data_IF_936304890495
#
_entry.id   IF_936304890495
#
_cell.length_a   1.000
_cell.length_b   1.000
_cell.length_c   1.000
_cell.angle_alpha   90.00
_cell.angle_beta   90.00
_cell.angle_gamma   90.00
#
_symmetry.space_group_name_H-M   'P 1'
#
loop_
_entity.id
_entity.type
_entity.pdbx_description
1 polymer ?
#
# COMPACT_ATOMS: atom_id res chain seq x y z
N UNK A 1 -4.06 23.07 18.22
CA UNK A 1 -3.38 22.11 17.08
C UNK A 1 -4.21 21.51 16.41
N UNK A 2 -3.71 21.87 14.87
CA UNK A 2 -5.03 21.24 13.93
C UNK A 2 -4.82 19.15 13.87
N UNK A 3 -5.28 18.36 14.16
CA UNK A 3 -5.43 17.31 14.41
C UNK A 3 -5.22 16.55 12.64
N UNK A 4 -3.67 15.94 13.34
CA UNK A 4 -3.33 15.13 12.15
C UNK A 4 -3.72 13.67 12.14
N UNK A 5 -4.13 13.25 10.99
CA UNK A 5 -4.69 11.42 11.10
C UNK A 5 -3.65 10.74 9.92
N UNK A 6 -3.05 9.85 10.71
CA UNK A 6 -2.61 8.54 10.01
C UNK A 6 -3.73 7.89 8.68
N UNK A 7 -3.33 8.00 7.60
CA UNK A 7 -4.24 6.94 6.82
C UNK A 7 -3.02 5.68 6.31
N UNK A 8 -3.68 4.49 6.43
CA UNK A 8 -2.85 3.03 5.57
C UNK A 8 -3.78 2.94 4.59
N UNK A 9 -3.30 2.45 3.36
CA UNK A 9 -3.25 1.57 2.50
C UNK A 9 -2.80 0.43 2.32
N UNK A 10 -2.94 -0.48 1.61
CA UNK A 10 -2.62 -1.87 1.37
C UNK A 10 -2.64 -2.35 -0.15
N UNK A 11 -1.40 -2.50 -0.79
CA UNK A 11 -0.89 -3.46 -2.41
C UNK A 11 -1.08 -4.76 -2.18
N UNK A 12 -1.99 -5.26 -2.76
CA UNK A 12 -1.38 -6.92 -2.70
C UNK A 12 -1.42 -7.10 -4.34
N UNK A 13 -0.88 -8.44 -4.83
CA UNK A 13 -0.95 -9.21 -5.61
C UNK A 13 -1.44 -10.16 -5.57
N UNK A 14 -2.63 -10.37 -5.03
CA UNK A 14 -3.05 -11.57 -4.87
C UNK A 14 -4.48 -11.94 -5.04
N UNK A 15 -4.97 -12.92 -5.89
CA UNK A 15 -5.99 -13.18 -6.65
C UNK A 15 -6.08 -12.65 -8.36
N UNK A 16 -4.63 -11.95 -8.69
CA UNK A 16 -4.61 -11.69 -10.35
C UNK A 16 -2.92 -12.15 -10.42
N UNK A 17 -2.32 -12.32 -11.85
CA UNK A 17 -1.22 -12.84 -12.41
C UNK A 17 -0.56 -11.86 -12.55
N UNK A 18 -0.83 -10.88 -11.57
CA UNK A 18 0.57 -9.34 -12.10
C UNK A 18 1.42 -9.72 -11.42
N UNK A 19 2.33 -9.94 -12.58
CA UNK A 19 3.54 -9.69 -13.00
C UNK A 19 3.93 -8.86 -12.04
N UNK A 20 5.29 -8.59 -11.17
CA UNK A 20 5.79 -7.75 -10.17
C UNK A 20 6.10 -6.00 -10.77
N UNK A 21 5.95 -6.00 -11.99
CA UNK A 21 6.11 -4.65 -12.06
C UNK A 21 4.79 -3.98 -12.17
N UNK A 22 3.66 -4.52 -12.12
CA UNK A 22 2.26 -4.08 -11.72
C UNK A 22 2.58 -3.20 -10.48
N UNK A 23 2.74 -4.23 -9.43
CA UNK A 23 2.86 -3.63 -8.27
C UNK A 23 3.90 -2.54 -7.93
N UNK A 24 5.34 -2.31 -8.42
CA UNK A 24 6.20 -1.15 -8.87
C UNK A 24 5.42 0.15 -9.37
N UNK A 25 4.26 0.04 -10.40
CA UNK A 25 3.39 1.07 -10.82
C UNK A 25 2.57 1.64 -9.70
N UNK A 26 2.09 0.66 -9.28
CA UNK A 26 1.12 1.09 -7.98
C UNK A 26 1.36 2.14 -6.97
N UNK A 27 3.04 1.51 -6.48
CA UNK A 27 3.69 2.42 -5.72
C UNK A 27 4.07 3.35 -5.88
N UNK A 28 4.74 3.61 -7.23
CA UNK A 28 4.82 4.46 -7.85
C UNK A 28 3.65 5.62 -7.83
N UNK A 29 2.55 4.96 -8.33
CA UNK A 29 1.30 5.83 -8.48
C UNK A 29 0.93 6.12 -7.11
N UNK A 30 1.05 5.60 -6.08
CA UNK A 30 0.62 6.00 -4.92
C UNK A 30 1.80 7.25 -4.21
N UNK A 31 2.73 7.14 -4.39
CA UNK A 31 3.83 8.14 -4.50
C UNK A 31 3.93 9.50 -4.57
N UNK A 32 2.91 9.54 -6.07
CA UNK A 32 2.40 10.83 -6.64
C UNK A 32 1.07 11.16 -5.93
N UNK A 33 0.63 10.59 -5.20
CA UNK A 33 -0.88 10.57 -4.94
C UNK A 33 -0.16 11.04 -3.16
N UNK A 34 0.93 11.11 -2.74
CA UNK A 34 1.50 11.50 -1.62
C UNK A 34 1.14 10.42 -0.89
N UNK A 35 1.21 9.02 -1.28
CA UNK A 35 1.42 8.26 -0.02
C UNK A 35 3.03 7.42 0.07
N UNK A 36 3.33 7.57 1.06
CA UNK A 36 4.56 6.71 1.50
C UNK A 36 4.37 4.76 1.95
N UNK A 37 6.00 4.48 1.16
CA UNK A 37 5.61 3.16 1.25
C UNK A 37 6.27 2.98 2.73
N UNK A 38 5.83 2.09 3.38
CA UNK A 38 6.11 1.65 5.26
C UNK A 38 6.51 0.65 4.88
N UNK A 39 5.98 -0.73 4.44
CA UNK A 39 6.92 -2.10 4.05
C UNK A 39 6.84 -2.69 3.11
N UNK A 40 7.34 -3.06 2.53
CA UNK A 40 6.69 -4.57 1.45
C UNK A 40 7.65 -5.64 1.86
N UNK A 41 6.67 -6.83 2.17
CA UNK A 41 6.64 -8.19 1.87
C UNK A 41 6.79 -9.18 0.63
N UNK A 42 7.24 -9.88 0.80
CA UNK A 42 7.44 -10.65 -0.65
C UNK A 42 7.23 -12.32 0.26
N UNK A 43 5.88 -12.91 0.25
CA UNK A 43 5.95 -14.00 0.30
C UNK A 43 6.37 -15.04 -0.67
N UNK A 44 7.60 -16.05 -1.18
CA UNK A 44 7.46 -16.87 -1.82
C UNK A 44 7.04 -18.28 -0.68
N UNK A 45 5.42 -18.43 -0.86
CA UNK A 45 4.99 -19.74 -0.52
C UNK A 45 5.44 -20.86 -1.17
N UNK A 46 6.68 -22.14 -0.78
CA UNK A 46 7.44 -22.45 -1.28
C UNK A 46 6.43 -24.39 -1.77
N UNK A 47 5.05 -24.13 -1.17
CA UNK A 47 4.49 -25.27 -1.94
C UNK A 47 2.98 -25.40 -2.38
N UNK A 48 3.05 -24.15 -3.36
CA UNK A 48 2.28 -23.89 -4.26
C UNK A 48 2.97 -24.47 -5.78
N UNK A 49 2.25 -25.13 -6.39
CA UNK A 49 2.98 -25.73 -7.50
C UNK A 49 2.72 -24.79 -8.43
N UNK A 50 2.30 -23.89 -8.66
CA UNK A 50 1.91 -22.55 -9.42
C UNK A 50 2.76 -21.64 -8.69
N UNK A 51 3.89 -21.16 -9.25
CA UNK A 51 4.84 -20.03 -8.57
C UNK A 51 4.25 -18.38 -8.10
N UNK A 52 3.47 -18.18 -7.12
CA UNK A 52 2.78 -16.86 -7.23
C UNK A 52 3.43 -16.04 -6.06
N UNK A 53 4.25 -15.31 -6.82
CA UNK A 53 5.20 -14.77 -5.74
C UNK A 53 3.75 -13.59 -5.33
N UNK A 54 3.48 -13.53 -3.55
CA UNK A 54 2.69 -12.43 -3.19
C UNK A 54 3.50 -11.77 -2.47
N UNK A 55 3.26 -10.47 -3.22
CA UNK A 55 3.89 -9.10 -2.67
C UNK A 55 2.82 -8.11 -1.83
N UNK A 56 3.18 -8.13 -0.80
CA UNK A 56 2.10 -6.65 0.18
C UNK A 56 2.97 -6.05 0.39
N UNK A 57 2.25 -4.48 -0.14
CA UNK A 57 2.47 -3.30 0.00
C UNK A 57 1.79 -2.43 1.03
N UNK A 58 2.40 -1.86 2.42
CA UNK A 58 1.50 -0.93 3.14
C UNK A 58 2.17 0.14 2.94
N UNK A 59 1.11 0.81 2.65
CA UNK A 59 1.73 2.63 2.49
C UNK A 59 0.70 3.71 3.44
N UNK A 60 1.66 4.51 4.25
CA UNK A 60 0.88 5.48 4.87
C UNK A 60 0.87 6.60 4.45
N UNK A 61 -0.17 7.46 4.87
CA UNK A 61 0.14 8.51 4.32
C UNK A 61 -0.48 9.93 5.85
N UNK A 62 -0.02 11.01 5.78
CA UNK A 62 -0.36 11.82 7.34
C UNK A 62 -1.57 12.92 6.53
N UNK A 63 -2.67 13.12 6.51
CA UNK A 63 -3.60 13.96 6.13
C UNK A 63 -4.01 15.01 7.44
N UNK A 64 -4.07 15.95 6.68
CA UNK A 64 -4.18 17.34 7.69
C UNK A 64 -5.46 17.17 7.80
N UNK A 65 -5.89 16.61 9.19
CA UNK A 65 -7.37 16.62 9.44
C UNK A 65 -8.42 18.10 9.45
N UNK A 66 -9.48 18.18 8.45
CA UNK A 66 -9.91 19.39 8.87
C UNK A 66 -10.51 19.52 9.91
N UNK A 67 -10.59 20.54 10.95
CA UNK A 67 -10.68 20.84 12.09
C UNK A 67 -12.29 20.39 12.21
N UNK A 68 -13.08 19.17 13.19
CA UNK A 68 -13.86 19.08 12.99
C UNK A 68 -14.94 20.21 13.58
N UNK A 69 -15.93 20.64 12.49
CA UNK A 69 -16.69 21.45 13.29
C UNK A 69 -16.86 21.48 14.78
N UNK A 70 -16.79 22.31 15.95
CA UNK A 70 -16.99 22.55 17.25
C UNK A 70 -18.41 22.94 17.22
N UNK A 71 -19.05 22.04 17.49
CA UNK A 71 -20.77 22.51 17.93
C UNK A 71 -20.88 23.02 19.71
#
# INVERSE_FOLDING_TARGET
MKATKLEYKVITSSGTPQNPANIDQAIENAGQEGWEVTSITRDEHPSDQDKTEEVVCVLRREVKGKAAPIK
#
